data_IF_787290302492
#
_entry.id   IF_787290302492
#
_cell.length_a   1.000
_cell.length_b   1.000
_cell.length_c   1.000
_cell.angle_alpha   90.00
_cell.angle_beta   90.00
_cell.angle_gamma   90.00
#
_symmetry.space_group_name_H-M   'P 1'
#
loop_
_entity.id
_entity.type
_entity.pdbx_description
1 polymer ?
#
# COMPACT_ATOMS: atom_id res chain seq x y z
N UNK A 1 7.43 -21.13 3.54
CA UNK A 1 8.73 -20.70 2.84
C UNK A 1 8.79 -19.79 4.02
N UNK A 2 9.97 -19.08 4.11
CA UNK A 2 10.27 -18.04 5.50
C UNK A 2 10.37 -16.69 5.11
N UNK A 3 9.80 -15.83 5.37
CA UNK A 3 10.59 -14.78 4.92
C UNK A 3 11.79 -14.43 4.92
N UNK A 4 11.87 -13.57 3.88
CA UNK A 4 13.55 -13.32 3.91
C UNK A 4 13.18 -11.45 3.40
N UNK A 5 14.27 -10.70 4.03
CA UNK A 5 13.97 -9.49 4.11
C UNK A 5 15.57 -8.71 3.67
N UNK A 6 15.32 -8.69 2.01
CA UNK A 6 16.53 -8.04 0.96
C UNK A 6 15.93 -6.63 1.15
N UNK A 7 16.56 -5.96 0.12
CA UNK A 7 16.62 -4.66 0.08
C UNK A 7 15.73 -4.48 -1.37
N UNK A 8 15.31 -3.41 -1.51
CA UNK A 8 14.45 -3.37 -2.91
C UNK A 8 15.78 -2.10 -3.57
N UNK A 9 15.70 -2.24 -4.56
CA UNK A 9 16.87 -1.17 -5.51
C UNK A 9 16.24 0.52 -5.54
N UNK A 10 14.61 0.55 -5.81
CA UNK A 10 14.14 1.54 -5.91
C UNK A 10 13.92 2.25 -4.76
N UNK A 11 14.32 1.71 -3.52
CA UNK A 11 14.12 2.13 -1.85
C UNK A 11 15.33 2.86 -1.59
N UNK A 12 16.60 2.60 -2.16
CA UNK A 12 18.00 2.66 -1.72
C UNK A 12 18.25 4.33 -2.47
N UNK A 13 18.88 5.12 -1.84
CA UNK A 13 19.43 6.35 -1.86
C UNK A 13 20.11 6.94 -2.90
N UNK A 14 20.62 5.23 -3.57
CA UNK A 14 21.57 5.60 -4.70
C UNK A 14 21.05 5.64 -6.18
N UNK A 15 20.07 4.98 -5.91
CA UNK A 15 19.17 5.04 -7.19
C UNK A 15 18.59 5.91 -7.55
N UNK A 16 18.92 6.22 -8.92
CA UNK A 16 18.83 7.37 -9.75
C UNK A 16 17.05 7.64 -9.48
N UNK A 17 16.74 8.62 -9.27
CA UNK A 17 15.49 9.54 -9.60
C UNK A 17 14.24 8.84 -10.70
N UNK A 18 14.93 9.23 -11.89
CA UNK A 18 14.39 8.95 -12.72
C UNK A 18 13.86 6.89 -12.88
N UNK A 19 14.82 6.35 -12.28
CA UNK A 19 14.13 4.69 -12.26
C UNK A 19 12.80 4.41 -10.78
N UNK A 20 13.38 5.25 -9.86
CA UNK A 20 12.62 4.80 -8.50
C UNK A 20 11.28 5.75 -8.86
N UNK A 21 10.89 6.93 -9.58
CA UNK A 21 9.80 7.58 -10.25
C UNK A 21 9.16 6.14 -10.98
N UNK A 22 9.99 5.92 -12.05
CA UNK A 22 9.44 5.42 -13.06
C UNK A 22 8.25 3.85 -12.10
N UNK A 23 9.57 2.85 -11.25
CA UNK A 23 8.95 2.50 -10.16
C UNK A 23 7.51 2.41 -9.68
N UNK A 24 7.39 3.52 -8.98
CA UNK A 24 6.27 4.21 -8.42
C UNK A 24 5.39 4.49 -9.47
N UNK A 25 5.88 5.14 -10.57
CA UNK A 25 4.65 5.13 -11.59
C UNK A 25 3.91 3.85 -12.32
N UNK A 26 4.90 2.76 -12.61
CA UNK A 26 4.57 1.53 -12.82
C UNK A 26 3.70 0.67 -11.74
N UNK A 27 4.11 0.83 -10.60
CA UNK A 27 3.37 0.08 -9.41
C UNK A 27 1.87 0.46 -8.88
N UNK A 28 1.87 1.97 -9.22
CA UNK A 28 0.47 2.82 -8.57
C UNK A 28 -0.37 2.25 -10.56
N UNK A 29 0.04 2.42 -11.70
CA UNK A 29 -0.90 1.57 -13.07
C UNK A 29 -0.97 0.96 -12.97
N UNK A 30 -0.50 -0.41 -12.28
CA UNK A 30 -0.72 -1.87 -12.40
C UNK A 30 -1.50 -1.93 -11.10
N UNK A 31 -1.67 -1.35 -10.08
CA UNK A 31 -2.33 -1.89 -9.14
C UNK A 31 -3.51 -0.94 -8.77
N UNK A 32 -3.44 0.29 -9.76
CA UNK A 32 -4.80 1.69 -9.14
C UNK A 32 -6.10 1.15 -9.27
N UNK A 33 -6.74 -0.57 -10.18
CA UNK A 33 -7.66 -0.74 -9.47
C UNK A 33 -8.08 -2.04 -9.08
N UNK A 34 -6.48 -3.00 -8.56
CA UNK A 34 -6.73 -4.29 -7.69
C UNK A 34 -6.81 -4.39 -6.68
N UNK A 35 -6.81 -3.03 -5.87
CA UNK A 35 -7.61 -2.88 -4.71
C UNK A 35 -9.07 -2.35 -4.40
N UNK A 36 -9.66 -2.54 -5.79
CA UNK A 36 -11.56 -2.50 -5.62
C UNK A 36 -12.13 -3.44 -5.10
N UNK A 37 -11.39 -4.83 -4.79
CA UNK A 37 -12.08 -5.81 -3.98
C UNK A 37 -12.29 -5.75 -2.58
N UNK A 38 -11.30 -4.98 -1.97
CA UNK A 38 -10.96 -4.61 -0.44
C UNK A 38 -12.04 -3.50 0.03
N UNK A 39 -12.86 -2.89 -1.36
CA UNK A 39 -13.65 -1.84 -0.74
C UNK A 39 -14.85 -2.37 0.49
N UNK A 40 -15.54 -3.38 0.01
CA UNK A 40 -16.31 -3.38 0.73
C UNK A 40 -16.13 -4.02 2.25
N UNK A 41 -14.51 -4.98 2.61
CA UNK A 41 -14.04 -4.85 3.81
C UNK A 41 -13.53 -3.61 4.59
N UNK A 42 -13.11 -2.81 3.81
CA UNK A 42 -12.71 -1.84 4.20
C UNK A 42 -13.89 -0.77 4.55
N UNK A 43 -14.75 -0.76 4.25
CA UNK A 43 -15.85 0.01 4.29
C UNK A 43 -16.63 -0.36 5.52
N UNK A 44 -16.60 -1.92 5.73
CA UNK A 44 -16.95 -2.69 7.37
C UNK A 44 -16.02 -2.03 8.18
N UNK A 45 -14.69 -1.69 8.30
CA UNK A 45 -14.20 -1.65 9.64
C UNK A 45 -13.71 -0.34 9.68
N UNK A 46 -14.00 0.34 9.02
CA UNK A 46 -14.07 2.32 9.37
C UNK A 46 -15.85 2.42 9.73
N UNK A 47 -16.80 1.95 9.20
CA UNK A 47 -18.16 1.92 10.29
C UNK A 47 -17.77 1.53 11.84
N UNK A 48 -17.38 0.53 11.77
CA UNK A 48 -16.78 -0.29 12.94
C UNK A 48 -15.86 0.69 13.80
N UNK A 49 -15.17 1.16 13.18
CA UNK A 49 -14.24 2.48 14.18
C UNK A 49 -14.90 3.26 13.98
N UNK A 50 -16.04 3.78 13.08
CA UNK A 50 -16.39 5.13 13.32
C UNK A 50 -15.76 6.02 12.65
N UNK A 51 -15.03 5.77 11.81
CA UNK A 51 -13.63 6.69 11.45
C UNK A 51 -14.43 7.28 10.01
N UNK A 52 -13.72 8.78 9.93
CA UNK A 52 -14.10 9.45 8.84
C UNK A 52 -12.94 10.12 8.17
N UNK A 53 -11.93 9.82 9.09
CA UNK A 53 -10.69 10.47 8.13
C UNK A 53 -9.75 9.33 8.33
N UNK A 54 -9.01 9.13 7.08
CA UNK A 54 -8.00 7.52 6.91
C UNK A 54 -6.50 8.47 6.92
N UNK A 55 -5.59 7.63 7.38
CA UNK A 55 -4.28 8.28 7.67
C UNK A 55 -3.57 7.37 6.64
N UNK A 56 -3.13 7.46 5.48
CA UNK A 56 -2.52 6.20 4.41
C UNK A 56 -0.91 6.80 4.31
N UNK A 57 -0.56 5.45 5.06
CA UNK A 57 1.16 5.82 5.49
C UNK A 57 1.48 4.62 4.78
N UNK A 58 2.93 5.33 3.41
CA UNK A 58 3.57 4.62 2.73
C UNK A 58 3.16 5.02 1.86
N UNK A 59 2.13 5.47 1.13
CA UNK A 59 1.30 6.38 0.27
C UNK A 59 1.98 6.35 -1.22
N UNK A 60 3.12 6.09 -1.35
CA UNK A 60 4.27 6.18 -2.70
C UNK A 60 3.43 7.19 -3.60
N UNK A 61 2.98 6.15 -5.02
CA UNK A 61 2.26 7.26 -6.07
C UNK A 61 0.81 7.49 -5.95
N UNK A 62 0.68 8.23 -4.12
CA UNK A 62 -0.92 8.28 -4.21
C UNK A 62 -1.75 7.09 -3.58
N UNK A 63 -1.54 5.52 -3.78
CA UNK A 63 -2.14 4.71 -3.36
C UNK A 63 -2.97 4.09 -4.20
N UNK A 64 -4.47 3.61 -4.18
CA UNK A 64 -5.26 2.94 -4.42
C UNK A 64 -6.41 4.53 -4.45
N UNK A 65 -6.41 5.28 -3.94
CA UNK A 65 -7.35 6.33 -3.16
C UNK A 65 -7.95 6.64 -4.16
N UNK A 66 -7.87 6.86 -5.28
CA UNK A 66 -8.26 7.51 -6.62
C UNK A 66 -9.77 6.58 -7.06
N UNK A 67 -9.44 5.26 -6.80
CA UNK A 67 -10.28 4.87 -7.11
C UNK A 67 -11.54 3.76 -6.23
N UNK A 68 -10.58 3.92 -4.81
CA UNK A 68 -11.28 2.94 -3.26
C UNK A 68 -12.18 4.44 -3.03
N UNK A 69 -11.93 5.33 -2.89
CA UNK A 69 -12.41 6.80 -2.25
C UNK A 69 -14.46 6.85 -2.86
N UNK A 70 -14.05 6.67 -3.98
CA UNK A 70 -15.26 7.12 -4.86
C UNK A 70 -16.18 5.43 -4.39
N UNK A 71 -15.42 4.36 -4.33
CA UNK A 71 -16.46 3.25 -3.95
C UNK A 71 -17.03 3.11 -3.05
N UNK A 72 -16.27 3.64 -2.11
CA UNK A 72 -16.29 3.97 -0.64
C UNK A 72 -17.56 4.81 -0.14
N UNK A 73 -17.56 5.56 -0.99
CA UNK A 73 -18.48 6.69 -0.77
C UNK A 73 -19.75 6.00 -1.59
N UNK A 74 -19.86 5.60 -2.12
CA UNK A 74 -21.37 4.62 -3.30
C UNK A 74 -21.73 3.82 -2.13
N UNK A 75 -20.69 2.95 -1.34
CA UNK A 75 -21.36 2.31 -0.03
C UNK A 75 -21.48 3.14 1.15
N UNK A 76 -21.69 4.47 1.28
CA UNK A 76 -22.48 5.04 1.89
C UNK A 76 -21.10 5.38 2.84
N UNK A 77 -20.44 5.37 2.70
CA UNK A 77 -18.59 5.70 3.97
C UNK A 77 -18.29 6.85 3.13
N UNK A 78 -18.76 8.25 3.64
CA UNK A 78 -17.88 9.01 3.31
C UNK A 78 -16.59 10.11 4.10
N UNK A 79 -15.52 10.01 3.43
CA UNK A 79 -14.28 9.97 4.17
C UNK A 79 -13.95 11.13 3.56
N UNK A 80 -12.21 11.65 4.27
CA UNK A 80 -11.45 12.34 3.92
C UNK A 80 -9.83 11.35 4.26
N UNK A 81 -9.34 11.67 3.60
CA UNK A 81 -8.17 10.88 3.03
C UNK A 81 -6.70 11.61 3.29
N UNK A 82 -5.94 11.20 4.50
CA UNK A 82 -4.51 12.28 3.91
C UNK A 82 -3.60 11.46 4.11
N UNK A 83 -2.73 11.43 3.10
CA UNK A 83 -1.77 10.73 2.32
C UNK A 83 -0.10 11.07 2.92
N UNK A 84 0.10 9.69 3.54
CA UNK A 84 1.67 9.88 4.23
C UNK A 84 2.69 9.44 3.71
N UNK A 85 3.99 9.11 3.51
CA UNK A 85 5.05 8.25 3.13
C UNK A 85 6.32 8.87 3.91
N UNK A 86 7.64 8.28 4.00
CA UNK A 86 8.55 8.74 4.10
C UNK A 86 9.49 9.06 3.39
N UNK A 87 9.10 9.03 2.39
CA UNK A 87 9.62 9.72 0.90
C UNK A 87 8.63 10.31 0.18
N UNK A 88 8.31 11.23 0.38
CA UNK A 88 6.26 11.76 -0.05
C UNK A 88 6.82 12.42 -1.70
N UNK A 89 6.33 11.45 -2.36
CA UNK A 89 5.88 12.34 -4.02
C UNK A 89 4.79 13.44 -4.11
N UNK A 90 5.26 14.40 -3.51
CA UNK A 90 4.47 15.98 -3.21
C UNK A 90 3.60 16.19 -5.24
N UNK A 91 4.16 15.38 -6.38
CA UNK A 91 3.78 15.95 -7.18
C UNK A 91 2.81 15.22 -7.88
N UNK A 92 2.80 13.56 -7.54
CA UNK A 92 1.95 12.50 -7.24
C UNK A 92 0.64 12.82 -6.29
N UNK A 93 1.01 13.27 -5.01
CA UNK A 93 -0.08 14.17 -3.79
C UNK A 93 -1.18 15.02 -4.55
N UNK A 94 -0.53 15.97 -4.72
CA UNK A 94 -1.06 17.09 -5.37
C UNK A 94 -1.84 16.41 -6.70
N UNK A 95 -1.46 15.45 -7.58
CA UNK A 95 -2.30 15.13 -8.57
C UNK A 95 -3.45 14.29 -8.09
N UNK A 96 -3.21 13.79 -7.29
CA UNK A 96 -4.28 13.28 -6.14
C UNK A 96 -5.05 13.76 -5.55
N UNK A 97 -4.43 14.77 -4.69
CA UNK A 97 -5.70 16.05 -4.45
C UNK A 97 -6.32 16.82 -5.08
N UNK A 98 -5.83 17.26 -6.60
CA UNK A 98 -6.93 17.67 -7.44
C UNK A 98 -7.59 16.45 -8.11
N UNK A 99 -7.23 15.75 -8.62
CA UNK A 99 -8.65 14.86 -9.03
C UNK A 99 -9.69 14.49 -8.76
N UNK A 100 -9.42 13.92 -6.54
CA UNK A 100 -10.08 13.99 -5.98
C UNK A 100 -11.04 14.81 -4.87
N UNK A 101 -11.14 15.96 -5.95
CA UNK A 101 -11.67 17.54 -5.46
C UNK A 101 -11.72 17.48 -4.32
N UNK A 102 -10.39 17.10 -3.62
CA UNK A 102 -9.44 17.84 -2.07
C UNK A 102 -10.59 16.56 -1.32
N UNK A 103 -11.06 15.45 -1.75
CA UNK A 103 -11.20 14.51 -0.85
C UNK A 103 -10.07 13.53 0.04
N UNK A 104 -8.97 13.51 -1.19
CA UNK A 104 -8.04 13.13 -0.59
C UNK A 104 -6.82 14.71 -0.46
N UNK A 105 -6.39 14.49 0.92
CA UNK A 105 -5.59 15.36 1.09
C UNK A 105 -4.04 14.73 1.58
N UNK A 106 -2.99 15.64 1.83
CA UNK A 106 -1.40 14.94 1.97
C UNK A 106 -0.89 15.89 3.23
N UNK A 107 -0.07 14.74 4.05
CA UNK A 107 1.07 15.69 4.46
C UNK A 107 2.45 16.20 3.59
N UNK A 108 2.83 16.80 4.06
CA UNK A 108 4.41 17.24 3.13
C UNK A 108 5.52 16.48 3.12
N UNK A 109 5.19 16.86 4.64
CA UNK A 109 6.99 16.09 5.60
C UNK A 109 7.25 14.54 5.26
N UNK A 110 8.05 13.98 5.24
CA UNK A 110 8.58 12.75 5.79
C UNK A 110 8.01 12.33 6.89
N UNK A 111 6.85 10.67 7.11
CA UNK A 111 6.46 10.23 8.05
C UNK A 111 6.99 8.83 8.01
N UNK A 112 7.64 8.56 9.17
CA UNK A 112 7.77 7.03 9.52
C UNK A 112 6.41 6.93 10.34
N UNK A 113 6.46 5.50 9.74
CA UNK A 113 5.20 4.57 9.71
C UNK A 113 5.11 4.36 11.16
N UNK A 114 6.10 4.05 11.40
CA UNK A 114 6.99 3.04 13.28
C UNK A 114 7.25 4.62 14.01
N UNK A 115 6.85 5.94 13.90
CA UNK A 115 7.07 7.11 14.90
C UNK A 115 5.99 8.43 13.96
N UNK A 116 4.85 7.70 14.10
CA UNK A 116 3.37 8.96 13.32
C UNK A 116 3.23 10.07 14.79
N UNK A 117 3.00 11.13 14.20
CA UNK A 117 2.95 12.34 15.32
C UNK A 117 1.81 12.06 15.91
N UNK A 118 1.77 12.30 17.18
CA UNK A 118 0.48 12.63 17.71
C UNK A 118 -0.78 13.73 16.88
N UNK A 119 -0.30 14.45 16.05
CA UNK A 119 -1.07 15.30 15.12
C UNK A 119 -1.86 14.87 13.74
N UNK A 120 -1.24 13.61 13.53
CA UNK A 120 -1.35 12.92 12.43
C UNK A 120 -2.50 11.73 13.13
N UNK A 121 -3.99 11.75 12.85
CA UNK A 121 -4.62 11.14 13.65
C UNK A 121 -5.79 10.40 12.63
N UNK A 122 -6.08 9.12 12.82
CA UNK A 122 -7.55 8.68 11.65
C UNK A 122 -7.34 6.82 11.56
N UNK A 123 -7.86 6.95 11.15
CA UNK A 123 -8.01 5.25 10.01
C UNK A 123 -6.74 5.12 9.55
N UNK A 124 -5.88 4.29 10.12
CA UNK A 124 -4.70 4.05 9.40
C UNK A 124 -4.78 3.04 7.98
N UNK A 125 -4.17 3.47 7.14
CA UNK A 125 -3.43 2.13 6.03
C UNK A 125 -2.65 2.21 5.47
N UNK A 126 -2.44 0.80 4.83
CA UNK A 126 -0.85 0.47 4.46
C UNK A 126 -1.61 -0.35 3.10
N UNK A 127 -1.34 0.48 2.03
CA UNK A 127 -1.25 -0.60 0.63
C UNK A 127 0.25 -0.68 0.08
N UNK A 128 0.55 -2.22 0.06
CA UNK A 128 1.60 -2.89 -0.74
C UNK A 128 3.23 -1.74 0.05
N UNK A 129 3.19 -1.38 1.20
CA UNK A 129 3.78 -0.88 1.87
C UNK A 129 4.23 -1.66 3.45
N UNK A 130 3.25 -2.74 3.68
CA UNK A 130 3.30 -3.19 5.53
C UNK A 130 4.95 -4.35 4.95
N UNK A 131 5.20 -4.74 4.36
CA UNK A 131 5.81 -5.93 3.96
C UNK A 131 7.76 -4.87 3.79
N UNK A 132 7.33 -3.77 3.48
CA UNK A 132 9.00 -2.92 3.66
C UNK A 132 9.22 -2.97 5.57
N UNK A 133 8.58 -3.31 6.39
CA UNK A 133 8.72 -2.90 7.53
C UNK A 133 9.32 -4.26 7.93
N UNK A 134 10.28 -4.45 8.87
CA UNK A 134 10.72 -5.89 9.47
C UNK A 134 9.46 -6.04 10.59
N UNK A 135 9.91 -7.63 11.00
CA UNK A 135 8.63 -7.74 12.26
C UNK A 135 8.52 -6.77 13.46
N UNK A 136 9.39 -6.64 13.59
CA UNK A 136 9.73 -5.39 15.39
C UNK A 136 9.00 -3.98 14.69
N UNK A 137 9.59 -3.75 13.90
CA UNK A 137 9.01 -2.42 12.99
C UNK A 137 7.04 -2.57 12.87
N UNK A 138 6.95 -3.57 12.00
CA UNK A 138 5.66 -4.12 11.96
C UNK A 138 4.80 -3.78 13.14
N UNK A 139 5.43 -4.45 14.20
CA UNK A 139 4.72 -4.83 15.38
C UNK A 139 4.42 -3.56 16.04
N UNK A 140 5.64 -2.18 16.12
CA UNK A 140 5.59 -1.01 16.66
C UNK A 140 4.49 -0.44 16.09
N UNK A 141 4.16 -0.08 14.84
CA UNK A 141 3.40 -0.13 13.94
C UNK A 141 1.85 -0.21 14.69
N UNK A 142 1.59 -1.45 14.68
CA UNK A 142 0.42 -2.47 15.26
C UNK A 142 0.11 -1.93 16.81
N UNK A 143 0.82 -1.64 17.25
CA UNK A 143 1.04 -1.51 18.87
C UNK A 143 0.37 0.30 19.15
N UNK A 144 1.42 1.00 18.27
CA UNK A 144 1.08 2.65 17.95
C UNK A 144 -0.53 2.72 17.85
N UNK A 145 -0.90 1.91 16.43
CA UNK A 145 -2.58 1.99 16.36
C UNK A 145 -3.58 1.32 17.61
N UNK A 146 -3.57 0.69 18.54
CA UNK A 146 -3.48 0.11 19.26
C UNK A 146 -3.69 0.73 20.40
N UNK A 147 -2.65 1.39 20.87
CA UNK A 147 -2.64 2.15 22.16
C UNK A 147 -3.79 3.62 21.24
N UNK A 148 -3.30 4.28 20.86
CA UNK A 148 -4.30 5.09 20.21
C UNK A 148 -5.72 5.11 20.25
N UNK A 149 -6.30 4.16 19.90
CA UNK A 149 -7.20 3.51 19.67
C UNK A 149 -7.67 3.73 18.27
N UNK A 150 -6.93 3.50 17.43
CA UNK A 150 -7.06 4.03 15.62
C UNK A 150 -7.13 2.55 15.30
N UNK A 151 -8.58 2.54 14.08
CA UNK A 151 -8.20 1.53 13.65
C UNK A 151 -7.29 1.67 12.28
N UNK A 152 -6.43 0.36 11.95
CA UNK A 152 -6.19 -0.32 11.00
C UNK A 152 -6.23 -1.28 9.88
N UNK A 153 -5.73 -0.68 9.00
CA UNK A 153 -5.83 -2.04 7.50
C UNK A 153 -4.34 -2.00 6.39
N UNK A 154 -4.44 -3.01 6.38
CA UNK A 154 -2.90 -3.25 5.48
C UNK A 154 -3.76 -4.29 4.56
N UNK A 155 -3.35 -3.90 3.14
CA UNK A 155 -3.30 -4.58 2.43
C UNK A 155 -2.40 -4.75 1.18
N UNK A 156 -1.90 -5.66 0.79
CA UNK A 156 -0.93 -6.26 0.51
C UNK A 156 -1.39 -6.88 -0.97
N UNK A 157 -0.93 -6.48 -2.19
CA UNK A 157 -1.57 -6.76 -3.56
C UNK A 157 -0.90 -7.88 -4.54
N UNK A 158 -0.82 -9.17 -2.81
CA UNK A 158 0.28 -10.39 -3.42
C UNK A 158 -0.08 -11.44 -2.46
N UNK A 159 0.99 -12.83 -2.47
CA UNK A 159 1.10 -13.63 -1.58
C UNK A 159 2.07 -14.23 -2.04
N UNK A 160 2.42 -15.26 -0.85
CA UNK A 160 3.97 -15.85 -1.31
C UNK A 160 3.51 -17.25 -1.98
N UNK A 161 2.70 -16.83 -3.46
CA UNK A 161 2.61 -18.51 -3.97
C UNK A 161 3.25 -18.41 -5.07
N UNK A 162 3.69 -19.41 -5.27
CA UNK A 162 4.19 -19.98 -6.20
C UNK A 162 3.85 -19.27 -8.00
N UNK A 163 2.36 -19.48 -7.88
CA UNK A 163 1.66 -18.90 -9.12
C UNK A 163 1.82 -16.93 -9.13
N UNK A 164 1.65 -16.53 -8.17
CA UNK A 164 2.22 -15.45 -7.90
C UNK A 164 3.08 -15.02 -8.38
N UNK A 165 4.07 -15.57 -7.88
CA UNK A 165 5.72 -15.36 -8.16
C UNK A 165 5.65 -15.87 -9.83
N UNK A 166 5.40 -16.67 -10.61
CA UNK A 166 5.01 -16.69 -12.04
C UNK A 166 4.50 -15.82 -12.33
N UNK A 167 3.61 -14.76 -12.28
CA UNK A 167 2.85 -13.77 -12.42
C UNK A 167 3.64 -12.40 -12.79
N UNK A 168 4.18 -12.49 -11.30
CA UNK A 168 5.47 -11.49 -10.76
C UNK A 168 6.41 -11.15 -12.23
N UNK A 169 7.00 -12.78 -12.31
CA UNK A 169 7.86 -12.67 -13.53
C UNK A 169 8.28 -11.68 -14.90
N UNK A 170 6.58 -12.28 -15.00
CA UNK A 170 6.39 -11.01 -16.43
C UNK A 170 6.30 -9.26 -16.31
N UNK A 171 7.06 -8.84 -15.22
CA UNK A 171 6.97 -7.44 -14.95
C UNK A 171 8.05 -6.97 -16.04
N UNK A 172 9.02 -7.29 -16.67
CA UNK A 172 9.68 -7.05 -17.71
C UNK A 172 8.69 -6.72 -18.93
N UNK A 173 8.27 -7.36 -19.42
CA UNK A 173 7.77 -7.70 -20.85
C UNK A 173 6.43 -6.42 -19.77
N UNK A 174 5.88 -5.91 -19.32
CA UNK A 174 4.44 -5.56 -18.84
C UNK A 174 5.18 -4.23 -18.50
N UNK A 175 6.33 -4.17 -17.83
CA UNK A 175 6.79 -2.36 -17.95
C UNK A 175 7.36 -2.32 -19.34
N UNK A 176 7.95 -3.43 -20.51
CA UNK A 176 8.17 -2.43 -22.01
C UNK A 176 6.73 -1.83 -22.42
N UNK A 177 5.84 -2.89 -22.12
CA UNK A 177 4.42 -2.73 -23.21
C UNK A 177 3.56 -1.38 -22.09
N UNK A 178 3.64 -1.46 -21.32
CA UNK A 178 2.82 -0.27 -20.46
C UNK A 178 3.54 1.02 -20.62
N UNK A 179 4.79 1.46 -20.05
CA UNK A 179 5.65 2.41 -20.13
C UNK A 179 5.10 3.39 -20.52
N UNK A 180 4.68 3.68 -22.09
CA UNK A 180 4.33 4.86 -23.06
C UNK A 180 2.82 5.13 -22.53
N UNK A 181 2.20 4.45 -21.73
CA UNK A 181 0.81 4.30 -21.44
C UNK A 181 0.84 5.18 -19.94
N UNK A 182 1.49 4.88 -19.16
CA UNK A 182 1.43 5.48 -18.18
C UNK A 182 1.96 6.63 -17.67
N UNK A 183 0.13 7.54 -17.03
CA UNK A 183 0.50 8.85 -16.48
C UNK A 183 1.12 9.36 -15.79
N UNK A 184 1.45 10.56 -15.68
CA UNK A 184 1.57 11.21 -16.36
C UNK A 184 3.07 10.51 -17.55
N UNK A 185 3.58 11.25 -18.64
CA UNK A 185 4.36 10.57 -19.74
C UNK A 185 5.62 11.64 -19.06
N UNK A 186 6.47 10.66 -18.59
CA UNK A 186 7.85 10.81 -18.12
C UNK A 186 8.84 11.01 -18.96
N UNK A 187 9.54 11.81 -19.87
CA UNK A 187 11.11 10.81 -20.58
C UNK A 187 11.89 10.37 -19.98
N UNK A 188 12.29 10.33 -18.90
CA UNK A 188 13.35 10.02 -17.80
C UNK A 188 12.71 8.42 -18.00
N UNK A 189 11.33 7.95 -17.93
CA UNK A 189 10.95 6.66 -17.89
C UNK A 189 11.09 6.14 -19.02
N UNK A 190 10.82 6.85 -20.11
CA UNK A 190 11.00 5.89 -21.91
C UNK A 190 12.44 5.70 -21.58
N UNK A 191 13.61 6.36 -21.01
CA UNK A 191 14.64 6.32 -21.11
C UNK A 191 15.07 5.48 -20.67
N UNK A 192 15.00 5.48 -19.41
CA UNK A 192 15.80 4.09 -18.30
C UNK A 192 14.75 2.55 -18.82
N UNK A 193 13.35 2.60 -19.34
CA UNK A 193 12.99 1.66 -20.39
C UNK A 193 13.49 0.78 -21.90
N UNK A 194 13.49 2.01 -22.06
CA UNK A 194 13.64 1.28 -23.78
C UNK A 194 15.49 1.46 -24.20
N UNK A 195 16.06 2.80 -23.50
CA UNK A 195 17.52 2.88 -24.24
C UNK A 195 18.52 2.48 -23.21
N UNK A 196 18.53 2.94 -22.10
CA UNK A 196 18.89 2.06 -20.83
C UNK A 196 17.85 0.85 -20.14
N UNK A 197 17.81 -0.74 -20.17
CA UNK A 197 16.76 -1.27 -19.96
C UNK A 197 16.88 -1.53 -18.87
N UNK A 198 17.59 -0.65 -18.22
CA UNK A 198 17.49 -0.63 -16.34
C UNK A 198 16.37 -0.80 -15.55
N UNK A 199 15.39 0.38 -15.95
CA UNK A 199 13.80 -0.48 -15.13
C UNK A 199 13.03 -1.43 -15.47
N UNK A 200 13.16 -2.34 -16.21
CA UNK A 200 12.57 -3.11 -16.40
C UNK A 200 13.16 -4.34 -15.86
N UNK A 201 14.54 -4.11 -15.24
CA UNK A 201 15.17 -5.25 -14.66
C UNK A 201 14.80 -4.61 -13.38
N UNK A 202 15.43 -3.58 -13.00
CA UNK A 202 15.04 -3.17 -11.40
C UNK A 202 13.66 -3.49 -11.01
N UNK A 203 12.59 -3.40 -11.62
CA UNK A 203 10.96 -3.73 -11.71
C UNK A 203 11.00 -5.49 -11.58
N UNK A 204 11.75 -5.94 -11.96
CA UNK A 204 11.77 -7.48 -11.86
C UNK A 204 12.31 -7.92 -10.76
N UNK A 205 13.79 -7.35 -9.96
CA UNK A 205 14.15 -7.11 -8.97
C UNK A 205 13.57 -7.11 -7.54
N UNK A 206 12.59 -6.07 -7.97
CA UNK A 206 12.08 -5.52 -6.56
C UNK A 206 10.82 -6.26 -6.65
N UNK A 207 10.00 -6.50 -7.18
CA UNK A 207 8.90 -7.53 -7.11
C UNK A 207 9.04 -8.83 -6.55
N UNK A 208 10.47 -9.27 -6.84
CA UNK A 208 10.85 -10.46 -6.40
C UNK A 208 11.25 -10.43 -4.72
N UNK A 209 11.72 -9.26 -4.60
CA UNK A 209 11.88 -9.02 -2.96
C UNK A 209 10.77 -8.91 -2.19
N UNK A 210 9.89 -7.90 -2.87
CA UNK A 210 9.14 -7.55 -2.40
C UNK A 210 8.12 -8.84 -2.19
N UNK A 211 8.12 -9.74 -3.25
CA UNK A 211 7.43 -11.35 -2.82
C UNK A 211 7.74 -11.82 -1.67
N UNK A 212 9.44 -11.98 -1.43
CA UNK A 212 10.10 -12.36 -0.53
C UNK A 212 9.60 -11.89 0.67
N UNK A 213 9.08 -10.45 1.30
CA UNK A 213 8.64 -10.21 1.82
C UNK A 213 7.42 -9.94 2.79
N UNK A 214 6.66 -10.46 1.88
CA UNK A 214 5.21 -10.35 2.11
C UNK A 214 5.25 -11.13 3.40
N UNK A 215 4.24 -10.90 4.03
CA UNK A 215 3.72 -11.58 5.62
C UNK A 215 2.78 -12.78 4.99
N UNK A 216 2.94 -13.79 5.15
CA UNK A 216 1.90 -14.68 5.18
C UNK A 216 0.63 -14.85 6.43
N UNK A 217 -0.70 -14.93 5.99
CA UNK A 217 -1.93 -14.73 6.94
C UNK A 217 -0.90 -15.69 8.37
N UNK A 218 -0.57 -16.50 8.85
CA UNK A 218 0.03 -17.07 10.30
C UNK A 218 0.81 -16.10 10.80
N UNK A 219 2.25 -15.50 9.85
CA UNK A 219 2.99 -14.34 9.93
C UNK A 219 1.96 -13.32 10.81
N UNK A 220 1.10 -13.07 10.24
CA UNK A 220 0.18 -11.32 10.38
C UNK A 220 -0.42 -12.39 11.76
N UNK A 221 -0.99 -13.14 11.99
CA UNK A 221 -1.40 -13.83 13.16
C UNK A 221 -0.89 -13.56 14.28
N UNK A 222 0.26 -13.74 14.30
CA UNK A 222 1.90 -14.15 15.25
C UNK A 222 1.98 -12.29 15.69
N UNK A 223 1.98 -11.28 14.71
CA UNK A 223 2.32 -9.74 14.63
C UNK A 223 0.97 -9.20 15.85
N UNK A 224 0.06 -9.67 15.70
CA UNK A 224 -1.44 -9.19 15.98
C UNK A 224 -1.58 -10.28 17.64
N UNK A 225 -0.95 -11.25 17.85
CA UNK A 225 -1.16 -12.21 19.01
C UNK A 225 -1.14 -11.48 20.34
N UNK A 226 -1.78 -10.91 21.04
CA UNK A 226 -1.33 -10.25 22.51
C UNK A 226 -1.63 -8.62 22.25
N UNK A 227 -2.30 -8.23 20.79
CA UNK A 227 -2.82 -6.84 21.24
C UNK A 227 -4.51 -6.99 21.26
N UNK A 228 -4.55 -6.93 22.74
CA UNK A 228 -5.72 -7.14 23.22
C UNK A 228 -6.62 -5.85 23.27
N UNK A 229 -8.17 -6.00 23.04
CA UNK A 229 -8.94 -4.77 22.65
C UNK A 229 -9.19 -4.63 20.97
N UNK A 230 -8.80 -5.30 20.59
CA UNK A 230 -9.04 -5.13 19.35
C UNK A 230 -9.69 -6.79 18.48
N UNK A 231 -10.51 -5.93 17.43
CA UNK A 231 -10.97 -7.35 16.87
C UNK A 231 -10.14 -7.29 15.31
N UNK A 232 -9.54 -8.85 15.21
CA UNK A 232 -8.54 -8.92 13.47
C UNK A 232 -9.18 -9.78 12.98
N UNK A 233 -9.68 -9.39 11.51
CA UNK A 233 -9.93 -9.53 10.65
C UNK A 233 -8.82 -10.08 9.71
N UNK A 234 -7.76 -11.11 9.17
CA UNK A 234 -6.70 -11.72 8.36
C UNK A 234 -7.46 -12.37 7.48
N UNK A 235 -7.37 -12.05 5.84
CA UNK A 235 -7.26 -13.27 5.03
C UNK A 235 -6.51 -12.78 3.76
N UNK A 236 -7.77 -13.08 2.78
CA UNK A 236 -6.97 -13.45 1.06
C UNK A 236 -8.47 -12.84 0.38
N UNK A 237 -8.50 -12.00 -0.26
CA UNK A 237 -9.49 -11.47 -1.08
C UNK A 237 -8.99 -11.44 -2.46
N UNK A 238 -10.03 -12.08 -3.64
CA UNK A 238 -9.97 -11.83 -4.68
C UNK A 238 -10.38 -11.28 -5.80
N UNK A 239 -10.02 -10.22 -6.79
CA UNK A 239 -11.24 -9.86 -7.50
C UNK A 239 -11.79 -10.87 -8.40
N UNK A 240 -12.79 -10.30 -9.01
CA UNK A 240 -13.59 -11.25 -10.06
C UNK A 240 -12.31 -11.52 -11.28
N UNK A 241 -11.84 -10.78 -11.60
CA UNK A 241 -11.13 -10.63 -12.56
C UNK A 241 -9.74 -10.62 -12.56
N UNK A 242 -9.28 -10.25 -11.29
CA UNK A 242 -7.69 -10.07 -10.62
C UNK A 242 -6.96 -11.30 -10.29
N UNK A 243 -5.95 -11.84 -11.13
CA UNK A 243 -5.18 -12.88 -11.11
C UNK A 243 -4.54 -13.01 -9.84
N UNK A 244 -4.13 -11.97 -9.71
CA UNK A 244 -3.18 -11.96 -7.72
C UNK A 244 -4.44 -11.81 -6.76
N UNK A 245 -3.96 -12.55 -5.58
CA UNK A 245 -5.28 -12.32 -4.94
C UNK A 245 -4.53 -11.28 -3.87
N UNK A 246 -5.48 -10.60 -2.93
CA UNK A 246 -4.78 -9.18 -1.94
C UNK A 246 -5.02 -9.88 -0.68
N UNK A 247 -4.20 -10.03 0.18
CA UNK A 247 -3.62 -10.59 1.39
C UNK A 247 -4.25 -9.16 2.17
N UNK A 248 -4.76 -9.13 3.31
CA UNK A 248 -5.45 -7.98 4.20
C UNK A 248 -5.34 -8.39 5.25
N UNK A 249 -5.29 -7.62 6.43
CA UNK A 249 -5.16 -7.57 8.35
C UNK A 249 -6.00 -6.17 8.23
N UNK A 250 -7.06 -6.29 8.49
CA UNK A 250 -8.03 -5.37 9.60
C UNK A 250 -8.00 -5.62 11.05
N UNK A 251 -7.68 -4.01 11.63
CA UNK A 251 -8.01 -4.25 13.23
C UNK A 251 -8.72 -3.14 13.52
N UNK A 252 -9.87 -3.47 14.36
CA UNK A 252 -10.79 -2.47 14.92
C UNK A 252 -10.65 -2.49 16.09
N UNK A 253 -10.55 -1.79 16.93
CA UNK A 253 -11.39 -1.59 18.47
C UNK A 253 -12.78 -2.33 18.53
N UNK A 254 -12.56 -3.12 19.81
CA UNK A 254 -13.68 -3.98 19.92
C UNK A 254 -14.25 -3.39 20.78
N UNK A 255 -16.07 -3.40 20.77
CA UNK A 255 -16.90 -2.71 21.41
C UNK A 255 -16.50 -2.98 22.87
N UNK A 256 -16.46 -1.95 23.56
CA UNK A 256 -16.54 -2.20 25.02
C UNK A 256 -17.73 -2.90 25.53
N UNK A 257 -18.18 -4.19 26.00
CA UNK A 257 -19.28 -4.77 26.65
C UNK A 257 -19.44 -3.75 27.56
N UNK A 258 -20.77 -2.96 27.48
CA UNK A 258 -20.85 -2.01 29.02
C UNK A 258 -21.22 -2.96 29.81
#
# INVERSE_FOLDING_TARGET
MKRMHLIEIADEAWCPRGIRHGVTDYCRFVTEGAYNPVAPLLARALRSANARHVLDLGSGGAGPWLRLQPLLRESGVDLTVCLSDHNPDLVAFERARRLSRQAVTFHPEPVDATQVSSELSGFRTMFSAFHHLRPDQARVVLVDAVARGEGIGVFECSNRSFLTLGALLGTPVTALLLAPFIGPLRWSRLFWTYIVPALPLVLLFDVIVSWLRLYSEPELRELTAGLNGYQWDIGTVRGKWAPIPITYMLGVPSEKTS
#
